data_IF_320615123497
#
_entry.id   IF_320615123497
#
_cell.length_a   1.000
_cell.length_b   1.000
_cell.length_c   1.000
_cell.angle_alpha   90.00
_cell.angle_beta   90.00
_cell.angle_gamma   90.00
#
_symmetry.space_group_name_H-M   'P 1'
#
loop_
_entity.id
_entity.type
_entity.pdbx_description
1 polymer ?
#
# COMPACT_ATOMS: atom_id res chain seq x y z
N UNK A 1 -34.88 -4.25 -61.91
CA UNK A 1 -33.70 -5.37 -61.50
C UNK A 1 -33.58 -5.14 -59.83
N UNK A 2 -34.61 -4.96 -59.04
CA UNK A 2 -34.14 -3.98 -58.00
C UNK A 2 -33.63 -5.17 -56.78
N UNK A 3 -31.92 -4.53 -56.08
CA UNK A 3 -31.11 -5.64 -55.31
C UNK A 3 -31.75 -4.26 -54.24
N UNK A 4 -32.50 -5.06 -53.50
CA UNK A 4 -32.26 -4.91 -51.47
C UNK A 4 -31.27 -4.85 -51.18
N UNK A 5 -30.66 -3.91 -50.60
CA UNK A 5 -29.29 -3.45 -49.36
C UNK A 5 -30.07 -3.90 -47.93
N UNK A 6 -29.64 -5.60 -47.13
CA UNK A 6 -30.01 -4.88 -46.07
C UNK A 6 -28.22 -4.45 -45.07
N UNK A 7 -29.44 -3.99 -44.19
CA UNK A 7 -28.07 -3.00 -42.91
C UNK A 7 -28.42 -3.93 -42.05
N UNK A 8 -27.24 -5.18 -41.70
CA UNK A 8 -26.84 -5.52 -40.40
C UNK A 8 -26.35 -4.43 -39.63
N UNK A 9 -26.97 -4.78 -38.63
CA UNK A 9 -27.34 -4.00 -37.11
C UNK A 9 -26.08 -4.93 -36.07
N UNK A 10 -24.87 -4.77 -36.49
CA UNK A 10 -24.25 -4.70 -35.39
C UNK A 10 -24.29 -4.69 -33.44
N UNK A 11 -25.18 -5.51 -33.07
CA UNK A 11 -25.35 -5.09 -31.53
C UNK A 11 -24.21 -5.75 -30.96
N UNK A 12 -23.58 -4.26 -30.23
CA UNK A 12 -21.96 -4.53 -29.13
C UNK A 12 -23.02 -5.15 -27.87
N UNK A 13 -22.72 -6.60 -27.68
CA UNK A 13 -23.00 -6.73 -26.54
C UNK A 13 -22.00 -6.38 -25.51
N UNK A 14 -22.53 -5.65 -24.26
CA UNK A 14 -20.99 -5.13 -23.24
C UNK A 14 -21.66 -6.11 -22.52
N UNK A 15 -20.66 -6.94 -22.67
CA UNK A 15 -20.54 -7.87 -21.10
C UNK A 15 -20.01 -7.00 -20.05
N UNK A 16 -21.49 -6.64 -19.08
CA UNK A 16 -20.25 -6.49 -17.76
C UNK A 16 -19.70 -7.55 -17.16
N UNK A 17 -18.32 -7.05 -17.02
CA UNK A 17 -17.52 -8.04 -16.25
C UNK A 17 -17.50 -7.94 -15.11
N UNK A 18 -18.02 -9.25 -14.34
CA UNK A 18 -18.21 -9.30 -12.80
C UNK A 18 -17.11 -8.29 -12.06
N UNK A 19 -17.78 -7.31 -11.48
CA UNK A 19 -16.89 -6.73 -10.55
C UNK A 19 -16.15 -7.90 -9.26
N UNK A 20 -14.87 -8.47 -9.90
CA UNK A 20 -14.14 -8.99 -8.64
C UNK A 20 -14.20 -8.65 -7.22
N UNK A 21 -14.66 -9.54 -6.29
CA UNK A 21 -15.23 -9.51 -4.68
C UNK A 21 -13.93 -8.72 -4.43
N UNK A 22 -14.49 -7.26 -4.29
CA UNK A 22 -13.33 -6.63 -3.73
C UNK A 22 -12.44 -7.35 -2.32
N UNK A 23 -11.13 -7.03 -3.01
CA UNK A 23 -10.21 -7.88 -2.21
C UNK A 23 -9.98 -7.51 -0.76
N UNK A 24 -10.82 -8.73 0.42
CA UNK A 24 -10.91 -8.51 1.50
C UNK A 24 -9.93 -7.10 2.54
N UNK A 25 -10.60 -6.21 3.31
CA UNK A 25 -9.44 -6.24 4.35
C UNK A 25 -8.83 -7.06 5.34
N UNK A 26 -8.06 -7.31 5.94
CA UNK A 26 -7.56 -7.94 7.41
C UNK A 26 -8.49 -7.75 7.61
N UNK A 27 -8.93 -8.46 8.40
CA UNK A 27 -9.38 -8.95 9.71
C UNK A 27 -8.66 -9.17 11.26
N UNK A 28 -8.62 -7.53 11.79
CA UNK A 28 -7.81 -7.45 12.76
C UNK A 28 -7.70 -8.30 14.34
N UNK A 29 -9.29 -9.39 14.01
CA UNK A 29 -9.26 -10.06 15.29
C UNK A 29 -9.03 -11.57 15.00
N UNK A 30 -8.43 -11.85 14.06
CA UNK A 30 -8.10 -12.94 13.47
C UNK A 30 -6.90 -13.31 14.04
N UNK A 31 -6.23 -14.70 13.97
CA UNK A 31 -5.00 -14.75 14.26
C UNK A 31 -3.65 -14.51 13.85
N UNK A 32 -2.23 -14.31 14.36
CA UNK A 32 -1.23 -13.80 13.60
C UNK A 32 -1.05 -14.77 12.11
N UNK A 33 -1.11 -16.12 12.20
CA UNK A 33 -1.31 -16.45 10.74
C UNK A 33 -2.16 -15.86 9.67
N UNK A 34 -3.53 -15.72 10.27
CA UNK A 34 -4.73 -15.60 9.19
C UNK A 34 -4.61 -14.33 9.04
N UNK A 35 -3.97 -13.18 9.91
CA UNK A 35 -3.81 -11.66 9.19
C UNK A 35 -2.09 -12.20 8.38
N UNK A 36 -1.59 -12.72 8.31
CA UNK A 36 -0.29 -12.57 7.62
C UNK A 36 -0.57 -12.93 5.76
N UNK A 37 -1.46 -13.87 6.25
CA UNK A 37 -1.86 -14.70 5.06
C UNK A 37 -2.94 -13.57 3.99
N UNK A 38 -4.33 -12.89 4.63
CA UNK A 38 -4.88 -12.19 4.13
C UNK A 38 -3.67 -10.82 3.91
N UNK A 39 -2.95 -10.12 4.50
CA UNK A 39 -2.04 -9.24 3.88
C UNK A 39 -0.91 -9.75 2.86
N UNK A 40 -0.43 -10.59 2.95
CA UNK A 40 0.14 -11.57 1.76
C UNK A 40 -0.11 -11.92 0.26
N UNK A 41 -2.08 -11.62 0.43
CA UNK A 41 -2.28 -12.29 -1.07
C UNK A 41 -2.63 -10.08 -1.42
N UNK A 42 -2.64 -9.36 -0.42
CA UNK A 42 -3.06 -7.60 -0.90
C UNK A 42 -1.55 -7.37 -1.54
N UNK A 43 -0.87 -7.91 -0.47
CA UNK A 43 0.72 -7.32 -1.22
C UNK A 43 1.19 -8.30 -2.20
N UNK A 44 0.96 -9.28 -2.61
CA UNK A 44 1.05 -10.13 -3.65
C UNK A 44 0.32 -9.23 -5.36
N UNK A 45 -0.77 -8.92 -4.74
CA UNK A 45 -1.52 -8.26 -5.93
C UNK A 45 -0.98 -6.82 -6.08
N UNK A 46 -0.42 -5.63 -5.41
CA UNK A 46 0.20 -4.86 -5.39
C UNK A 46 1.57 -5.20 -6.44
N UNK A 47 2.30 -6.09 -5.99
CA UNK A 47 3.68 -6.17 -6.69
C UNK A 47 3.66 -6.78 -7.74
N UNK A 48 2.58 -7.65 -8.00
CA UNK A 48 2.55 -7.72 -9.25
C UNK A 48 1.83 -7.04 -10.24
N UNK A 49 1.15 -6.17 -9.42
CA UNK A 49 0.96 -4.83 -10.43
C UNK A 49 1.93 -4.10 -10.88
N UNK A 50 2.23 -3.33 -9.66
CA UNK A 50 3.41 -2.21 -9.67
C UNK A 50 4.45 -3.02 -10.47
N UNK A 51 4.92 -3.94 -10.46
CA UNK A 51 6.59 -4.53 -10.41
C UNK A 51 6.75 -6.10 -11.38
N UNK A 52 5.61 -6.27 -11.81
CA UNK A 52 5.67 -7.27 -13.19
C UNK A 52 6.34 -7.69 -13.72
N UNK A 53 7.46 -6.79 -13.89
CA UNK A 53 8.60 -7.32 -14.79
C UNK A 53 10.20 -7.58 -13.45
N UNK A 54 10.07 -8.09 -12.32
CA UNK A 54 10.78 -8.66 -11.51
C UNK A 54 10.78 -10.05 -11.64
N UNK A 55 11.93 -10.79 -11.54
CA UNK A 55 12.27 -11.60 -10.95
C UNK A 55 11.39 -12.30 -10.01
N UNK A 56 11.00 -13.57 -10.16
CA UNK A 56 10.58 -14.06 -9.00
C UNK A 56 10.97 -13.70 -7.27
N UNK A 57 12.17 -13.83 -7.01
CA UNK A 57 13.16 -13.36 -6.21
C UNK A 57 13.25 -11.98 -5.43
N UNK A 58 13.24 -10.90 -6.59
CA UNK A 58 12.85 -9.71 -6.21
C UNK A 58 11.93 -9.91 -6.27
N UNK A 59 10.78 -9.97 -6.83
CA UNK A 59 9.20 -9.72 -5.95
C UNK A 59 8.65 -10.17 -4.56
N UNK A 60 9.74 -11.36 -4.31
CA UNK A 60 9.48 -12.01 -2.67
C UNK A 60 10.16 -11.17 -1.79
N UNK A 61 11.12 -10.74 -2.42
CA UNK A 61 11.94 -9.98 -1.76
C UNK A 61 11.32 -8.64 -0.89
N UNK A 62 10.98 -7.90 -1.91
CA UNK A 62 9.74 -6.55 -2.00
C UNK A 62 8.42 -7.11 -1.05
N UNK A 63 7.71 -7.82 -1.37
CA UNK A 63 6.59 -8.49 -0.84
C UNK A 63 6.97 -8.80 0.79
N UNK A 64 8.07 -8.96 1.18
CA UNK A 64 8.53 -9.48 2.78
C UNK A 64 8.85 -8.18 3.05
N UNK A 65 9.67 -7.14 2.62
CA UNK A 65 9.74 -6.08 2.79
C UNK A 65 8.66 -5.54 3.30
N UNK A 66 7.61 -5.31 2.56
CA UNK A 66 6.07 -4.62 2.38
C UNK A 66 5.62 -5.05 4.22
N UNK A 67 5.55 -6.69 3.82
CA UNK A 67 5.10 -7.43 4.93
C UNK A 67 5.51 -6.58 6.69
N UNK A 68 7.26 -6.63 6.49
CA UNK A 68 7.57 -6.41 7.72
C UNK A 68 7.55 -5.17 8.20
N UNK A 69 7.36 -4.10 6.68
CA UNK A 69 6.87 -2.31 7.46
C UNK A 69 5.09 -2.56 7.84
N UNK A 70 4.35 -3.41 7.37
CA UNK A 70 3.25 -3.19 8.03
C UNK A 70 2.82 -4.44 9.51
N UNK A 71 3.40 -5.08 9.34
CA UNK A 71 4.15 -5.90 10.61
C UNK A 71 4.15 -4.79 11.51
N UNK A 72 5.28 -4.43 11.94
CA UNK A 72 5.83 -3.25 12.60
C UNK A 72 4.80 -2.22 12.80
N UNK A 73 4.94 -1.42 11.94
CA UNK A 73 3.97 0.05 12.29
C UNK A 73 2.45 -0.48 12.48
N UNK A 74 1.95 -1.27 11.89
CA UNK A 74 0.68 -1.78 12.54
C UNK A 74 0.31 -2.50 13.48
N UNK A 75 1.62 -2.68 14.49
CA UNK A 75 1.32 -3.36 15.53
C UNK A 75 0.54 -4.82 15.29
N UNK A 76 1.66 -5.58 14.54
CA UNK A 76 1.09 -7.07 14.16
C UNK A 76 0.05 -6.97 13.45
N UNK A 77 -0.33 -5.66 12.39
CA UNK A 77 -1.20 -5.83 11.92
C UNK A 77 -2.84 -5.84 12.37
N UNK A 78 -2.91 -4.81 13.91
CA UNK A 78 -3.93 -4.96 14.82
C UNK A 78 -4.38 -3.57 14.38
N UNK A 79 -3.63 -2.63 14.14
CA UNK A 79 -4.15 -1.12 14.01
C UNK A 79 -4.03 -0.42 12.89
N UNK A 80 -4.80 0.23 12.17
CA UNK A 80 -4.89 1.03 11.30
C UNK A 80 -4.88 2.66 11.47
N UNK A 81 -4.90 2.83 12.42
CA UNK A 81 -5.05 3.99 13.68
C UNK A 81 -4.18 3.93 14.62
N UNK A 82 -2.99 5.05 14.76
CA UNK A 82 -2.14 5.36 15.32
C UNK A 82 -2.58 4.74 17.27
N UNK A 83 -2.41 4.19 17.71
CA UNK A 83 -1.81 4.75 18.90
C UNK A 83 -1.69 5.53 20.30
N UNK A 84 -2.78 6.15 20.56
CA UNK A 84 -2.05 7.64 21.21
C UNK A 84 -2.59 8.77 20.81
N UNK A 85 -2.89 8.83 19.09
CA UNK A 85 -3.87 9.70 18.92
C UNK A 85 -2.96 10.53 17.78
N UNK A 86 -1.79 10.21 17.74
CA UNK A 86 -1.16 10.48 16.46
C UNK A 86 -1.54 10.43 14.71
N UNK A 87 -0.80 11.07 13.87
CA UNK A 87 -1.26 10.99 12.57
C UNK A 87 -1.05 9.73 11.83
N UNK A 88 -0.59 8.80 12.17
CA UNK A 88 -0.24 7.19 11.13
C UNK A 88 -1.62 7.03 11.00
N UNK A 89 -1.91 6.97 9.96
CA UNK A 89 -2.94 5.66 8.65
C UNK A 89 -2.65 4.48 8.42
N UNK A 90 -3.69 3.30 7.93
CA UNK A 90 -3.17 2.44 7.53
C UNK A 90 -2.21 1.49 8.88
N UNK A 91 -1.75 0.51 7.96
CA UNK A 91 -0.94 -0.90 9.00
C UNK A 91 0.54 -0.05 8.63
N UNK A 92 0.60 0.30 7.60
CA UNK A 92 2.04 1.39 7.16
C UNK A 92 2.48 2.56 7.96
N UNK A 93 1.19 3.21 8.80
CA UNK A 93 1.49 4.06 9.62
C UNK A 93 1.66 5.90 8.86
N UNK A 94 1.16 5.94 7.81
CA UNK A 94 1.43 6.99 7.23
C UNK A 94 0.78 8.28 7.72
N UNK A 95 1.64 9.26 7.07
CA UNK A 95 1.30 10.34 7.69
C UNK A 95 1.29 11.60 6.14
N UNK A 96 0.37 12.10 6.43
CA UNK A 96 -0.19 13.10 5.74
C UNK A 96 0.49 13.45 4.57
N UNK A 97 1.91 14.28 5.01
CA UNK A 97 3.22 14.61 3.75
C UNK A 97 4.17 13.17 3.21
N UNK A 98 3.65 12.21 3.67
CA UNK A 98 4.21 11.09 3.28
C UNK A 98 3.45 10.49 1.57
N UNK A 99 1.97 10.50 2.38
CA UNK A 99 0.92 10.03 1.47
C UNK A 99 0.77 10.99 0.52
N UNK A 100 0.32 12.55 0.88
CA UNK A 100 0.51 13.63 -0.17
C UNK A 100 1.60 13.20 -1.67
N UNK A 101 2.82 12.84 -1.19
CA UNK A 101 3.95 12.65 -1.87
C UNK A 101 3.82 11.77 -2.62
N UNK A 102 3.51 10.38 -2.35
CA UNK A 102 2.81 9.66 -2.87
C UNK A 102 1.95 9.60 -3.86
N UNK A 103 0.75 9.97 -3.55
CA UNK A 103 -0.38 10.33 -4.57
C UNK A 103 0.20 10.82 -5.37
N UNK A 104 1.02 12.51 -5.59
CA UNK A 104 1.41 13.37 -6.63
C UNK A 104 2.38 12.49 -7.57
N UNK A 105 3.40 11.46 -6.87
CA UNK A 105 4.17 10.70 -7.68
C UNK A 105 3.44 9.34 -8.52
N UNK A 106 2.12 9.00 -7.94
CA UNK A 106 1.34 8.13 -8.48
C UNK A 106 0.68 8.78 -9.62
N UNK A 107 0.50 10.50 -9.61
CA UNK A 107 -0.07 10.59 -11.09
C UNK A 107 1.01 10.90 -12.11
N UNK A 108 2.26 11.45 -11.33
CA UNK A 108 3.50 11.42 -12.68
C UNK A 108 3.99 10.47 -12.99
N UNK A 109 3.06 9.49 -12.18
CA UNK A 109 3.46 7.71 -13.37
C UNK A 109 2.42 7.04 -14.15
N UNK A 110 1.55 7.63 -14.17
CA UNK A 110 0.27 7.21 -14.26
C UNK A 110 -0.80 6.04 -13.61
N UNK A 111 -0.17 5.97 -12.24
CA UNK A 111 -0.44 4.98 -11.48
C UNK A 111 -1.69 5.60 -10.90
N UNK A 112 -2.26 6.53 -10.35
CA UNK A 112 -3.08 7.32 -9.80
C UNK A 112 -4.59 6.37 -10.03
N UNK A 113 -4.94 5.85 -11.36
CA UNK A 113 -5.92 4.99 -11.80
C UNK A 113 -5.74 3.87 -10.81
N UNK A 114 -5.03 3.56 -10.27
CA UNK A 114 -4.74 2.32 -9.53
C UNK A 114 -5.34 2.45 -7.94
N UNK A 115 -4.76 3.45 -7.31
CA UNK A 115 -5.06 4.45 -6.10
C UNK A 115 -6.65 4.23 -5.83
N UNK A 116 -7.17 5.45 -6.85
CA UNK A 116 -8.68 5.36 -7.17
C UNK A 116 -9.46 4.31 -7.33
N UNK A 117 -9.13 2.68 -8.19
CA UNK A 117 -9.68 1.79 -7.79
C UNK A 117 -9.30 0.78 -6.81
N UNK A 118 -8.63 1.36 -5.79
CA UNK A 118 -8.55 0.38 -4.61
C UNK A 118 -9.24 1.55 -3.19
N UNK A 119 -9.57 2.17 -3.47
CA UNK A 119 -10.18 3.44 -2.75
C UNK A 119 -11.74 3.40 -2.96
N UNK A 120 -12.21 3.20 -4.44
CA UNK A 120 -13.44 3.24 -5.07
C UNK A 120 -13.87 4.70 -5.02
N UNK A 121 -12.61 5.38 -4.78
CA UNK A 121 -12.65 7.29 -5.44
C UNK A 121 -12.35 7.83 -6.71
N UNK A 122 -12.75 8.75 -7.05
CA UNK A 122 -12.06 9.12 -8.47
C UNK A 122 -10.72 9.59 -8.57
N UNK A 123 -9.77 9.52 -9.45
CA UNK A 123 -8.62 10.23 -9.68
C UNK A 123 -8.35 11.83 -9.03
N UNK A 124 -9.62 12.79 -9.88
CA UNK A 124 -9.44 13.79 -9.29
C UNK A 124 -9.51 14.41 -7.87
N UNK A 125 -10.88 13.34 -6.95
CA UNK A 125 -10.67 12.94 -5.59
C UNK A 125 -9.40 13.44 -4.86
N UNK A 126 -8.80 12.05 -5.49
CA UNK A 126 -7.19 11.67 -4.65
C UNK A 126 -5.92 12.93 -4.82
N UNK A 127 -6.23 13.35 -6.32
CA UNK A 127 -5.65 14.84 -6.40
C UNK A 127 -6.10 15.63 -5.31
N UNK A 128 -7.24 15.99 -5.36
CA UNK A 128 -7.40 17.45 -4.88
C UNK A 128 -7.49 16.90 -3.25
N UNK A 129 -7.76 16.10 -2.72
CA UNK A 129 -7.18 15.65 -1.32
C UNK A 129 -6.08 15.48 -1.34
N UNK A 130 -4.50 15.15 -1.79
CA UNK A 130 -3.11 15.35 -1.97
C UNK A 130 -3.05 16.84 -2.09
N UNK A 131 -3.62 17.69 -2.96
CA UNK A 131 -3.33 19.32 -2.74
C UNK A 131 -3.81 19.69 -1.57
N UNK A 132 -5.26 19.33 -0.81
CA UNK A 132 -5.21 19.86 -0.04
C UNK A 132 -4.17 19.65 1.83
N UNK A 133 -3.79 18.91 1.37
CA UNK A 133 -2.37 18.41 2.45
C UNK A 133 -1.37 19.87 2.50
N UNK A 134 -1.60 20.61 3.07
CA UNK A 134 -0.20 22.03 3.28
C UNK A 134 0.82 21.70 4.36
N UNK A 135 0.39 20.92 5.65
CA UNK A 135 1.10 20.77 6.92
C UNK A 135 1.47 19.21 7.00
N UNK A 136 1.56 18.94 8.33
CA UNK A 136 1.92 17.97 9.29
C UNK A 136 0.65 16.97 9.27
N UNK A 137 -0.48 17.64 9.48
CA UNK A 137 -1.89 17.15 10.04
C UNK A 137 -2.54 16.48 8.72
N UNK A 138 -3.24 15.74 9.11
CA UNK A 138 -4.85 15.60 7.31
C UNK A 138 -5.92 16.54 8.16
N UNK A 139 -5.97 17.40 6.51
CA UNK A 139 -7.31 17.86 6.41
C UNK A 139 -8.70 17.44 6.81
N UNK A 140 -9.81 17.98 7.73
CA UNK A 140 -11.03 17.55 7.93
C UNK A 140 -11.50 16.51 6.05
N UNK A 141 -12.09 15.52 6.52
CA UNK A 141 -12.86 14.77 5.38
C UNK A 141 -11.98 14.65 4.23
N UNK A 142 -10.65 14.04 4.83
CA UNK A 142 -9.47 13.84 3.73
C UNK A 142 -9.66 12.51 2.82
N UNK A 143 -10.06 12.28 1.63
CA UNK A 143 -10.49 11.29 0.90
C UNK A 143 -9.03 10.39 0.97
N UNK A 144 -7.88 10.35 0.93
CA UNK A 144 -6.68 9.72 0.98
C UNK A 144 -6.81 9.23 2.38
N UNK A 145 -6.95 9.71 3.52
CA UNK A 145 -6.88 9.35 4.97
C UNK A 145 -7.97 8.24 5.11
N UNK A 146 -9.45 9.22 4.59
CA UNK A 146 -10.43 7.68 4.88
C UNK A 146 -9.80 6.64 3.72
N UNK A 147 -9.21 6.77 2.91
CA UNK A 147 -9.42 5.30 1.90
C UNK A 147 -7.84 4.63 2.76
N UNK A 148 -7.02 5.25 3.73
CA UNK A 148 -6.12 4.27 4.56
C UNK A 148 -6.01 3.55 5.64
N UNK A 149 -8.08 4.37 6.20
CA UNK A 149 -8.66 3.39 7.01
C UNK A 149 -9.51 2.30 7.08
N UNK A 150 -9.92 2.66 5.58
CA UNK A 150 -11.02 2.01 5.02
C UNK A 150 -10.52 0.84 4.11
N UNK A 151 -9.09 0.59 3.25
CA UNK A 151 -8.52 -0.29 2.22
C UNK A 151 -7.06 -0.43 2.60
N UNK A 152 -6.87 -1.66 2.80
CA UNK A 152 -5.71 -2.25 2.93
C UNK A 152 -5.16 -2.60 1.58
N UNK A 153 -5.72 -2.55 0.48
CA UNK A 153 -5.67 -2.39 -0.76
C UNK A 153 -5.03 -1.04 -1.27
N UNK A 154 -5.57 -0.18 -0.55
CA UNK A 154 -5.39 1.48 -1.05
C UNK A 154 -3.93 1.68 -0.35
N UNK A 155 -3.56 1.28 1.20
CA UNK A 155 -2.80 1.33 1.79
C UNK A 155 -1.52 1.07 1.48
N UNK A 156 -1.56 -0.64 0.57
CA UNK A 156 -0.44 -1.51 0.43
C UNK A 156 -0.59 -0.59 -0.74
N UNK A 157 -0.82 0.06 -2.01
CA UNK A 157 -0.40 0.80 -3.48
C UNK A 157 0.39 1.29 -3.01
N UNK A 158 -0.47 2.39 -1.76
CA UNK A 158 0.39 3.60 -1.74
C UNK A 158 1.90 3.44 -1.10
N UNK A 159 1.87 2.70 -0.05
CA UNK A 159 3.40 2.17 0.52
C UNK A 159 4.24 1.76 -0.79
N UNK A 160 3.64 0.93 -1.40
CA UNK A 160 4.71 0.66 -2.50
C UNK A 160 4.89 1.47 -3.61
N UNK A 161 4.08 2.73 -3.56
CA UNK A 161 4.80 3.40 -4.81
C UNK A 161 5.36 4.50 -3.84
N UNK A 162 5.15 5.01 -2.44
CA UNK A 162 6.10 5.83 -1.98
C UNK A 162 7.44 5.15 -1.55
N UNK A 163 7.56 4.05 -1.60
CA UNK A 163 8.97 3.30 -1.94
C UNK A 163 9.46 3.40 -3.49
N UNK A 164 8.76 3.31 -4.20
CA UNK A 164 9.21 3.47 -5.31
C UNK A 164 9.65 5.23 -6.12
N UNK A 165 9.39 5.55 -5.10
CA UNK A 165 10.60 7.12 -4.84
C UNK A 165 11.81 7.10 -4.77
N UNK A 166 12.27 6.29 -3.83
CA UNK A 166 13.71 5.98 -3.25
C UNK A 166 14.21 5.39 -4.39
N UNK A 167 15.60 6.19 -4.80
CA UNK A 167 15.87 4.67 -6.04
C UNK A 167 16.85 4.00 -5.58
N UNK A 168 16.80 4.04 -3.86
CA UNK A 168 18.08 2.79 -3.51
C UNK A 168 16.97 1.36 -3.88
N UNK A 169 17.53 0.29 -4.02
CA UNK A 169 17.03 -1.10 -4.19
C UNK A 169 16.65 -1.44 -3.25
N UNK A 170 15.15 -1.97 -2.53
CA UNK A 170 14.88 -2.73 -1.39
C UNK A 170 16.37 -3.93 -1.11
N UNK A 171 17.03 -3.86 0.02
CA UNK A 171 17.99 -4.82 -0.04
C UNK A 171 17.37 -6.06 0.58
N UNK A 172 18.26 -7.03 0.54
CA UNK A 172 17.30 -8.66 0.94
C UNK A 172 18.03 -9.02 2.16
N UNK A 173 17.50 -9.26 3.23
CA UNK A 173 17.77 -9.63 4.42
C UNK A 173 17.37 -9.04 5.76
N UNK A 174 16.53 -9.49 6.93
CA UNK A 174 15.96 -8.75 7.52
C UNK A 174 16.54 -7.89 8.37
N UNK A 175 18.05 -7.76 8.72
CA UNK A 175 18.62 -6.69 9.23
C UNK A 175 19.20 -6.02 8.02
N UNK A 176 19.25 -6.23 6.74
CA UNK A 176 19.07 -4.88 5.86
C UNK A 176 17.83 -4.41 5.42
N UNK A 177 16.47 -4.98 5.98
CA UNK A 177 15.57 -4.41 5.90
C UNK A 177 15.33 -3.47 6.56
N UNK A 178 15.84 -3.81 8.24
CA UNK A 178 15.44 -2.73 9.30
C UNK A 178 16.18 -1.37 8.91
N UNK A 179 17.54 -1.64 8.15
CA UNK A 179 17.98 -0.69 8.11
C UNK A 179 17.64 0.25 7.45
N UNK A 180 17.17 -0.38 5.90
CA UNK A 180 16.42 0.31 5.14
C UNK A 180 15.15 1.02 5.64
N UNK A 181 14.22 0.45 6.20
CA UNK A 181 13.06 0.81 6.86
C UNK A 181 13.62 1.97 8.05
N UNK A 182 14.41 2.46 8.35
CA UNK A 182 14.86 3.23 9.43
C UNK A 182 15.05 4.47 8.71
N UNK A 183 16.00 4.19 7.44
CA UNK A 183 16.61 5.66 6.48
C UNK A 183 16.08 6.17 5.83
N UNK A 184 14.42 4.80 5.36
CA UNK A 184 13.97 5.32 4.31
C UNK A 184 12.05 5.84 4.92
N UNK A 185 12.18 4.92 5.34
CA UNK A 185 10.24 4.77 6.00
C UNK A 185 10.35 5.80 7.69
N UNK A 186 10.56 5.51 8.76
CA UNK A 186 10.72 6.05 10.00
C UNK A 186 11.61 7.32 9.71
N UNK A 187 13.06 7.72 9.27
CA UNK A 187 13.60 8.40 9.31
C UNK A 187 13.83 9.50 10.39
N UNK A 188 13.05 10.08 11.53
CA UNK A 188 13.31 11.02 12.83
C UNK A 188 12.94 9.67 14.06
N UNK A 189 14.30 9.44 14.61
CA UNK A 189 14.14 9.03 15.89
C UNK A 189 15.08 10.58 17.16
N UNK A 190 14.35 9.71 17.91
CA UNK A 190 14.87 10.98 19.46
C UNK A 190 16.38 10.96 19.62
N UNK A 191 16.98 9.68 19.58
CA UNK A 191 18.38 9.78 19.69
C UNK A 191 18.92 8.43 18.72
N UNK A 192 20.35 8.61 18.50
CA UNK A 192 20.64 7.21 18.30
C UNK A 192 20.76 6.10 19.10
N UNK A 193 20.79 5.95 19.96
CA UNK A 193 19.99 4.67 20.50
C UNK A 193 18.66 4.50 20.04
N UNK A 194 17.86 4.80 20.62
CA UNK A 194 16.46 4.36 20.19
C UNK A 194 16.31 4.50 18.69
N UNK A 195 17.44 5.01 17.67
CA UNK A 195 17.26 4.48 16.26
C UNK A 195 17.93 3.05 16.70
N UNK A 196 19.10 2.39 17.28
CA UNK A 196 19.55 0.86 17.03
C UNK A 196 18.52 0.45 17.82
N UNK A 197 17.75 0.53 18.73
CA UNK A 197 17.05 0.03 19.36
C UNK A 197 15.49 -0.52 18.66
N UNK A 198 15.30 0.58 17.71
CA UNK A 198 14.09 -0.29 16.95
C UNK A 198 14.49 -0.93 15.69
N UNK A 199 15.47 -0.59 15.24
CA UNK A 199 16.54 -1.28 14.18
C UNK A 199 16.26 -3.03 14.76
N UNK A 200 16.86 -3.46 15.74
CA UNK A 200 17.01 -4.41 16.89
C UNK A 200 15.24 -5.08 16.56
N UNK A 201 14.55 -4.07 17.41
CA UNK A 201 12.84 -4.44 17.08
C UNK A 201 12.44 -4.82 15.96
N UNK A 202 12.69 -3.96 15.19
CA UNK A 202 12.13 -4.18 13.30
C UNK A 202 12.46 -5.46 12.89
N UNK A 203 14.44 -5.58 12.96
CA UNK A 203 14.79 -7.01 12.66
C UNK A 203 13.94 -8.65 13.39
N UNK A 204 13.96 -8.17 14.65
CA UNK A 204 13.11 -9.14 15.38
C UNK A 204 11.82 -9.54 14.79
N UNK A 205 10.92 -8.32 14.79
CA UNK A 205 9.61 -8.51 14.37
C UNK A 205 9.75 -9.00 13.20
N UNK A 206 10.71 -8.62 12.15
CA UNK A 206 10.57 -9.14 10.62
C UNK A 206 11.49 -11.09 10.52
N UNK A 207 11.54 -11.04 11.42
CA UNK A 207 12.23 -12.80 11.89
C UNK A 207 10.63 -13.50 11.79
N UNK A 208 10.01 -12.77 13.52
CA UNK A 208 8.57 -13.10 13.48
C UNK A 208 7.87 -13.68 12.59
N UNK A 209 7.25 -12.27 11.81
CA UNK A 209 6.61 -12.62 10.76
C UNK A 209 6.97 -13.66 9.44
N UNK A 210 7.86 -13.74 9.15
CA UNK A 210 8.36 -14.46 8.49
C UNK A 210 8.58 -16.34 8.34
N UNK A 211 7.55 -16.44 9.73
CA UNK A 211 7.55 -17.87 10.41
C UNK A 211 5.93 -17.85 9.80
N UNK A 212 5.37 -16.94 9.63
CA UNK A 212 3.53 -17.17 9.12
C UNK A 212 3.47 -16.93 7.72
N UNK A 213 4.56 -16.59 6.86
CA UNK A 213 4.15 -16.32 5.38
C UNK A 213 3.74 -17.99 4.58
N UNK A 214 2.95 -17.95 3.64
CA UNK A 214 2.28 -19.33 3.33
C UNK A 214 3.25 -19.77 2.02
#
# INVERSE_FOLDING_TARGET
MFRCFAVSTLIFTFYAIPLEAADENVDTSESPENRVAAMWKIIDKVVSDLDSGNTSSVSLNKKKFLLHVAWHEGAFLKHRKQIGGGPGRSFFQFEAPLAKDAVLYAKQKNWLGRLASASGKTENELETAANAITGGSWPDDNAIEESLLESDLFGTYLARIALKRIPQAIPTGNAAHAEYWADHWKRVFSSPEQRAELIERFENEADDVDQHIP
#
